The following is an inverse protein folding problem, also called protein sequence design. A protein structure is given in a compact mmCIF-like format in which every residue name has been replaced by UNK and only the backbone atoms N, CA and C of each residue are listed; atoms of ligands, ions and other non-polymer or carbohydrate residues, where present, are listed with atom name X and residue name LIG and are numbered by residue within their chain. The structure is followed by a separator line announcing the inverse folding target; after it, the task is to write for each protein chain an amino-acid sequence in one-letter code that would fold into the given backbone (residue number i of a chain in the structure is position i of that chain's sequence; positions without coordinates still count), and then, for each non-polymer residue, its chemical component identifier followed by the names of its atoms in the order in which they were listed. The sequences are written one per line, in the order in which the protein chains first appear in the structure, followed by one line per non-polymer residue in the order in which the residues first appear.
data_IF_175849965557
#
_entry.id   IF_175849965557
#
_cell.length_a   1.000
_cell.length_b   1.000
_cell.length_c   1.000
_cell.angle_alpha   90.00
_cell.angle_beta   90.00
_cell.angle_gamma   90.00
#
_symmetry.space_group_name_H-M   'P 1'
#
loop_
_entity.id
_entity.type
_entity.pdbx_description
1 polymer ?
#
# COMPACT_ATOMS: atom_id res chain seq x y z
N UNK A 1 -41.54 45.28 11.93
CA UNK A 1 -41.72 44.41 10.46
C UNK A 1 -40.72 44.27 9.80
N UNK A 2 -39.76 45.11 9.93
CA UNK A 2 -38.36 45.31 9.38
C UNK A 2 -37.50 44.36 10.50
N UNK A 3 -37.43 44.05 11.86
CA UNK A 3 -36.72 43.33 12.61
C UNK A 3 -36.99 41.64 12.47
N UNK A 4 -37.85 41.54 12.01
CA UNK A 4 -38.44 39.94 11.99
C UNK A 4 -37.85 39.74 10.52
N UNK A 5 -38.09 40.23 9.67
CA UNK A 5 -37.28 40.15 7.95
C UNK A 5 -35.57 39.83 8.32
N UNK A 6 -34.93 40.54 8.99
CA UNK A 6 -33.62 39.85 9.45
C UNK A 6 -33.12 38.93 10.02
N UNK A 7 -34.18 37.69 11.21
CA UNK A 7 -34.04 37.52 12.13
C UNK A 7 -34.73 36.02 10.81
N UNK A 8 -35.37 36.17 9.79
CA UNK A 8 -35.27 34.71 8.81
C UNK A 8 -34.68 34.65 7.99
N UNK A 9 -33.90 35.62 7.38
CA UNK A 9 -32.18 35.26 7.13
C UNK A 9 -31.15 35.00 7.66
N UNK A 10 -31.29 35.01 8.66
CA UNK A 10 -29.92 34.36 9.43
C UNK A 10 -29.89 33.01 9.73
N UNK A 11 -32.23 32.42 9.93
CA UNK A 11 -32.08 31.25 9.99
C UNK A 11 -31.61 30.62 8.71
N UNK A 12 -32.09 31.40 7.58
CA UNK A 12 -31.49 30.51 6.11
C UNK A 12 -30.14 29.77 5.90
N UNK A 13 -29.07 31.11 6.56
CA UNK A 13 -27.60 30.51 6.61
C UNK A 13 -27.51 29.35 6.94
N UNK A 14 -28.34 28.35 8.23
CA UNK A 14 -27.76 27.37 8.94
C UNK A 14 -28.54 25.89 8.22
N UNK A 15 -29.30 26.23 6.65
CA UNK A 15 -29.79 25.22 6.44
C UNK A 15 -28.48 24.82 5.02
N UNK A 16 -27.36 24.63 5.83
CA UNK A 16 -26.10 24.38 4.64
C UNK A 16 -25.53 22.86 4.75
N UNK A 17 -25.80 21.81 3.82
CA UNK A 17 -25.60 20.66 2.94
C UNK A 17 -25.09 19.86 4.40
N UNK A 18 -26.16 19.27 4.83
CA UNK A 18 -26.31 18.03 5.30
C UNK A 18 -25.94 16.68 4.20
N UNK A 19 -25.41 16.61 3.36
CA UNK A 19 -25.42 15.50 1.98
C UNK A 19 -24.98 14.36 2.61
N UNK A 20 -26.27 14.09 3.72
CA UNK A 20 -26.27 12.07 3.91
C UNK A 20 -26.33 11.78 2.90
N UNK A 21 -25.01 11.48 1.95
CA UNK A 21 -24.73 10.56 1.52
C UNK A 21 -24.08 8.88 2.34
N UNK A 22 -24.68 7.75 2.75
CA UNK A 22 -24.41 7.20 3.64
C UNK A 22 -23.57 6.30 2.28
N UNK A 23 -22.57 6.89 2.42
CA UNK A 23 -21.74 5.89 1.69
C UNK A 23 -21.67 4.10 2.02
N UNK A 24 -22.06 3.28 1.66
CA UNK A 24 -21.55 1.81 2.08
C UNK A 24 -20.52 1.73 1.89
N UNK A 25 -19.76 1.74 2.83
CA UNK A 25 -17.67 1.17 2.20
C UNK A 25 -17.79 0.09 2.41
N UNK A 26 -17.90 -1.05 1.51
CA UNK A 26 -16.86 -1.72 1.44
C UNK A 26 -15.55 -2.55 1.84
N UNK A 27 -15.63 -3.20 1.94
CA UNK A 27 -13.89 -3.98 2.35
C UNK A 27 -13.65 -5.25 1.72
N UNK A 28 -12.30 -5.60 1.69
CA UNK A 28 -12.23 -6.93 1.36
C UNK A 28 -10.35 -6.95 2.23
N UNK A 29 -10.07 -8.44 2.20
CA UNK A 29 -8.65 -8.63 3.23
C UNK A 29 -8.07 -10.17 2.21
N UNK A 30 -7.13 -9.84 1.46
CA UNK A 30 -6.54 -11.20 0.96
C UNK A 30 -5.21 -11.23 1.11
N UNK A 31 -4.49 -12.33 1.58
CA UNK A 31 -3.75 -12.56 2.30
C UNK A 31 -2.70 -13.53 1.05
N UNK A 32 -1.19 -13.19 1.26
CA UNK A 32 -0.62 -13.97 0.00
C UNK A 32 0.80 -14.22 0.45
N UNK A 33 1.40 -14.98 0.12
CA UNK A 33 3.20 -15.75 0.85
C UNK A 33 3.56 -15.66 -0.86
N UNK A 34 5.10 -14.97 -0.75
CA UNK A 34 5.57 -15.45 -2.18
C UNK A 34 7.19 -15.92 -1.31
N UNK A 35 7.43 -17.37 -1.87
CA UNK A 35 8.16 -17.88 -1.89
C UNK A 35 9.60 -17.49 -1.96
N UNK A 36 10.85 -17.96 -1.44
CA UNK A 36 11.99 -17.43 -1.77
C UNK A 36 12.28 -17.43 -3.36
N UNK A 37 12.11 -19.13 -4.17
CA UNK A 37 12.04 -19.23 -5.32
C UNK A 37 11.11 -18.49 -6.42
N UNK A 38 10.49 -18.02 -6.23
CA UNK A 38 9.51 -16.73 -6.40
C UNK A 38 9.87 -15.37 -6.47
N UNK A 39 10.87 -14.97 -6.05
CA UNK A 39 11.75 -14.20 -6.06
C UNK A 39 12.62 -13.63 -7.03
N UNK A 40 12.52 -12.78 -8.41
CA UNK A 40 13.34 -12.70 -9.57
C UNK A 40 14.27 -11.44 -9.42
N UNK A 41 15.16 -11.94 -9.76
CA UNK A 41 16.62 -10.45 -9.76
C UNK A 41 16.48 -9.88 -10.76
N UNK A 42 16.63 -8.65 -10.39
CA UNK A 42 16.17 -7.66 -11.24
C UNK A 42 17.15 -6.47 -11.50
N UNK A 43 17.29 -5.28 -12.49
CA UNK A 43 18.31 -4.53 -12.23
C UNK A 43 17.45 -3.18 -12.87
N UNK A 44 17.37 -1.50 -12.14
CA UNK A 44 16.92 -0.72 -12.58
C UNK A 44 17.27 -0.44 -13.97
N UNK A 45 16.45 0.76 -15.00
CA UNK A 45 16.75 1.26 -16.28
C UNK A 45 18.35 1.35 -16.75
N UNK A 46 19.49 1.21 -15.74
CA UNK A 46 20.30 1.92 -16.26
C UNK A 46 21.12 0.80 -15.94
N UNK A 47 20.76 -0.60 -15.60
CA UNK A 47 21.19 -2.09 -15.19
C UNK A 47 22.27 -1.92 -14.34
N UNK A 48 22.65 -0.35 -13.07
CA UNK A 48 23.15 -0.71 -11.69
C UNK A 48 22.74 -0.83 -10.57
N UNK A 49 21.09 -0.93 -10.34
CA UNK A 49 20.51 -0.95 -9.20
C UNK A 49 19.91 -2.10 -8.80
N UNK A 50 20.63 -3.49 -8.35
CA UNK A 50 19.97 -4.63 -8.50
C UNK A 50 18.99 -4.89 -7.52
N UNK A 51 18.06 -5.32 -7.69
CA UNK A 51 16.92 -5.45 -6.83
C UNK A 51 16.17 -7.00 -6.90
N UNK A 52 15.27 -7.05 -6.02
CA UNK A 52 14.40 -8.60 -6.13
C UNK A 52 12.95 -8.26 -6.39
N UNK A 53 11.89 -8.70 -6.88
CA UNK A 53 10.63 -8.56 -7.58
C UNK A 53 9.90 -9.53 -7.72
N UNK A 54 8.45 -9.85 -7.36
CA UNK A 54 7.60 -10.76 -7.82
C UNK A 54 6.32 -10.18 -8.16
N UNK A 55 5.77 -10.32 -9.14
CA UNK A 55 4.83 -10.11 -9.47
C UNK A 55 3.60 -11.62 -8.53
N UNK A 56 2.24 -10.32 -8.76
CA UNK A 56 1.62 -11.44 -8.00
C UNK A 56 0.16 -11.16 -8.75
N UNK A 57 -0.60 -12.15 -9.11
CA UNK A 57 -2.11 -11.84 -9.46
C UNK A 57 -2.90 -11.39 -8.43
N UNK A 58 -3.86 -10.83 -8.47
CA UNK A 58 -5.02 -9.99 -7.40
C UNK A 58 -5.96 -9.52 -8.66
N UNK A 59 -6.52 -10.29 -8.88
CA UNK A 59 -8.06 -9.76 -9.98
C UNK A 59 -9.02 -9.30 -8.82
N UNK A 60 -8.97 -9.07 -7.49
CA UNK A 60 -9.89 -8.16 -6.64
C UNK A 60 -9.49 -6.88 -6.89
N UNK A 61 -8.06 -6.29 -7.41
CA UNK A 61 -8.07 -4.84 -7.91
C UNK A 61 -9.07 -4.64 -9.11
N UNK A 62 -9.93 -4.83 -8.83
CA UNK A 62 -10.88 -4.26 -10.59
C UNK A 62 -10.67 -2.79 -10.52
N UNK A 63 -10.68 -2.59 -11.61
CA UNK A 63 -10.45 -1.01 -12.81
C UNK A 63 -11.39 -0.21 -11.81
N UNK A 64 -12.36 -0.52 -10.93
CA UNK A 64 -13.23 0.53 -9.88
C UNK A 64 -12.34 0.73 -8.73
N UNK A 65 -12.12 -0.27 -8.26
CA UNK A 65 -11.50 -0.08 -7.04
C UNK A 65 -9.76 0.37 -7.20
N UNK A 66 -9.04 -0.13 -8.40
CA UNK A 66 -7.63 0.67 -8.52
C UNK A 66 -8.10 1.97 -8.94
N UNK A 67 -9.13 2.68 -9.31
CA UNK A 67 -9.34 4.04 -9.78
C UNK A 67 -10.20 5.06 -8.77
N UNK A 68 -11.07 4.08 -7.96
CA UNK A 68 -12.00 5.17 -6.87
C UNK A 68 -11.77 4.56 -5.25
N UNK A 69 -11.29 3.53 -4.93
CA UNK A 69 -10.85 2.59 -3.91
C UNK A 69 -9.26 3.14 -2.91
N UNK A 70 -9.26 1.96 -2.34
CA UNK A 70 -7.84 2.14 -1.71
C UNK A 70 -7.74 0.85 -1.20
N UNK A 71 -6.38 0.63 -1.63
CA UNK A 71 -5.35 -0.29 -1.78
C UNK A 71 -4.25 -0.04 -0.79
N UNK A 72 -4.24 -1.23 0.68
CA UNK A 72 -3.02 -0.95 1.44
C UNK A 72 -2.70 -2.45 1.60
N UNK A 73 -1.47 -2.40 1.32
CA UNK A 73 -0.57 -3.56 1.65
C UNK A 73 0.61 -3.71 2.67
N UNK A 74 0.14 -4.61 3.14
CA UNK A 74 0.96 -4.79 4.79
C UNK A 74 2.08 -6.19 4.10
N UNK A 75 3.16 -5.86 4.92
CA UNK A 75 4.05 -7.23 5.18
C UNK A 75 3.87 -7.79 6.74
N UNK A 76 3.96 -8.97 6.65
CA UNK A 76 3.47 -9.71 7.91
C UNK A 76 4.90 -10.33 8.48
N UNK A 77 5.44 -9.60 9.44
CA UNK A 77 6.55 -10.87 10.05
C UNK A 77 6.04 -10.93 11.71
N UNK A 78 6.41 -12.05 12.07
CA UNK A 78 6.02 -12.28 13.66
C UNK A 78 4.74 -11.94 13.73
N UNK A 79 3.82 -12.50 13.41
CA UNK A 79 2.35 -11.84 13.61
C UNK A 79 2.23 -10.12 13.70
N UNK A 80 2.91 -9.36 13.71
CA UNK A 80 3.19 -8.03 13.09
C UNK A 80 2.61 -7.68 11.78
N UNK A 81 1.92 -6.85 11.54
CA UNK A 81 1.84 -6.37 10.37
C UNK A 81 2.67 -4.92 10.36
N UNK A 82 3.60 -4.63 9.38
CA UNK A 82 3.77 -3.27 8.58
C UNK A 82 3.53 -3.05 7.30
N UNK A 83 2.82 -1.70 7.27
CA UNK A 83 2.76 -1.13 5.96
C UNK A 83 3.61 -0.94 5.59
N UNK A 84 2.98 -1.17 3.96
CA UNK A 84 4.78 -0.75 2.83
C UNK A 84 4.69 1.04 2.82
N UNK A 85 5.50 1.18 2.08
CA UNK A 85 7.03 0.83 2.51
C UNK A 85 7.57 0.44 3.35
N UNK A 86 8.04 -0.88 3.54
CA UNK A 86 8.88 -0.97 4.72
C UNK A 86 10.29 -0.59 5.07
N UNK A 87 10.37 -0.07 5.99
CA UNK A 87 12.18 0.45 6.01
C UNK A 87 12.64 -0.52 6.83
N UNK A 88 13.86 -1.05 6.82
CA UNK A 88 14.76 -1.84 8.25
C UNK A 88 16.06 -1.15 7.93
N UNK A 89 16.70 -0.78 9.28
CA UNK A 89 18.31 -1.05 9.43
C UNK A 89 19.03 -2.33 9.67
N UNK A 90 19.93 -2.50 8.67
CA UNK A 90 20.60 -4.02 9.67
C UNK A 90 22.33 -3.80 9.72
N UNK A 91 23.15 -4.53 10.67
CA UNK A 91 24.64 -4.36 10.72
C UNK A 91 24.86 -5.83 11.05
N UNK A 92 26.21 -6.20 10.15
CA UNK A 92 26.38 -7.93 10.19
C UNK A 92 27.56 -7.64 11.49
N UNK A 93 27.92 -8.61 11.29
CA UNK A 93 29.41 -9.44 12.61
C UNK A 93 30.58 -8.29 12.17
N UNK A 94 30.79 -7.65 11.30
CA UNK A 94 31.83 -7.19 10.79
C UNK A 94 31.40 -5.44 10.71
N UNK A 95 30.02 -5.36 11.05
CA UNK A 95 29.90 -3.80 11.26
C UNK A 95 29.86 -2.95 9.90
N UNK A 96 29.09 -4.18 8.79
CA UNK A 96 28.83 -3.64 7.26
C UNK A 96 27.08 -3.18 7.62
N UNK A 97 26.95 -2.12 7.47
CA UNK A 97 25.60 -1.36 7.42
C UNK A 97 24.81 -1.13 6.51
N UNK A 98 23.42 -1.28 6.00
CA UNK A 98 22.91 -1.38 4.68
C UNK A 98 21.30 -1.43 5.24
N UNK A 99 20.77 -0.68 4.45
CA UNK A 99 19.18 -0.41 4.86
C UNK A 99 18.71 -1.55 3.40
N UNK A 100 17.36 -2.22 4.07
CA UNK A 100 16.53 -3.20 3.23
C UNK A 100 15.29 -2.37 3.04
N UNK A 101 14.65 -2.24 2.18
CA UNK A 101 13.40 -1.61 1.72
C UNK A 101 12.57 -2.49 0.82
N UNK A 102 11.25 -2.80 1.60
CA UNK A 102 10.07 -3.85 0.66
C UNK A 102 8.95 -2.60 0.59
N UNK A 103 8.34 -2.57 -0.71
CA UNK A 103 7.85 -1.60 -1.28
C UNK A 103 7.18 -2.15 -2.26
N UNK A 104 5.71 -1.76 -2.90
CA UNK A 104 5.19 -2.56 -3.83
C UNK A 104 4.19 -1.39 -4.69
N UNK A 105 4.19 -1.73 -5.95
CA UNK A 105 3.26 -1.04 -6.99
C UNK A 105 2.18 -2.02 -7.02
N UNK A 106 1.00 -1.13 -7.58
CA UNK A 106 -0.45 -2.04 -8.07
C UNK A 106 -0.69 -1.62 -9.22
N UNK A 107 -1.45 -2.38 -9.75
CA UNK A 107 -2.41 -1.99 -11.21
C UNK A 107 -3.51 -2.99 -11.25
N UNK A 108 -4.15 -2.61 -12.05
CA UNK A 108 -6.12 -3.58 -12.15
C UNK A 108 -5.37 -4.83 -12.67
N UNK A 109 -5.67 -5.76 -11.66
CA UNK A 109 -5.35 -7.42 -11.28
C UNK A 109 -3.89 -7.81 -11.34
N UNK A 110 -3.23 -7.38 -10.81
CA UNK A 110 -1.62 -7.19 -10.14
C UNK A 110 -1.41 -6.75 -9.06
N UNK A 111 0.08 -6.75 -8.42
CA UNK A 111 0.54 -6.50 -7.47
C UNK A 111 2.08 -7.09 -7.59
N UNK A 112 2.85 -5.58 -7.90
CA UNK A 112 3.83 -6.51 -7.80
C UNK A 112 5.20 -5.18 -6.85
N UNK A 113 5.47 -6.74 -5.60
CA UNK A 113 6.33 -6.60 -5.02
C UNK A 113 7.92 -6.53 -5.17
N UNK A 114 8.39 -5.37 -4.13
CA UNK A 114 9.96 -5.27 -4.67
C UNK A 114 10.82 -5.28 -3.05
N UNK A 115 12.16 -6.38 -3.20
CA UNK A 115 13.05 -5.90 -2.01
C UNK A 115 14.02 -5.50 -2.39
N UNK A 116 14.91 -4.74 -2.22
CA UNK A 116 15.94 -4.05 -2.33
C UNK A 116 17.19 -3.73 -1.09
N UNK A 117 18.14 -4.04 -0.99
CA UNK A 117 19.08 -3.70 -0.19
C UNK A 117 19.95 -1.96 -0.92
N UNK A 118 20.65 -1.01 0.06
CA UNK A 118 21.08 -0.04 -0.07
C UNK A 118 22.67 -0.34 -0.88
N UNK A 119 22.64 -1.54 -0.34
CA UNK A 119 24.77 -2.02 -0.86
C UNK A 119 24.39 -2.81 -2.02
N UNK A 120 22.99 -2.90 -2.28
CA UNK A 120 23.28 -4.04 -3.85
C UNK A 120 23.68 -5.03 -3.64
N UNK A 121 23.93 -5.43 -2.55
CA UNK A 121 24.95 -7.13 -2.34
C UNK A 121 23.63 -7.97 -1.47
N UNK A 122 22.56 -7.85 -1.58
CA UNK A 122 21.43 -8.43 -1.32
C UNK A 122 21.13 -9.81 -1.71
N UNK A 123 21.41 -11.04 -0.83
CA UNK A 123 20.55 -12.71 -1.15
C UNK A 123 19.67 -12.65 -1.74
N UNK A 124 18.58 -13.40 -2.25
CA UNK A 124 17.53 -14.14 -2.26
C UNK A 124 16.74 -14.00 -1.06
N UNK A 125 15.30 -12.64 -1.08
CA UNK A 125 14.75 -12.91 0.17
C UNK A 125 14.21 -13.94 0.31
N UNK A 126 13.84 -14.09 1.84
CA UNK A 126 13.46 -15.59 2.23
C UNK A 126 11.82 -15.91 1.38
N UNK A 127 11.45 -16.47 2.24
CA UNK A 127 9.67 -16.83 1.91
C UNK A 127 9.18 -15.43 2.74
N UNK A 128 7.95 -14.68 1.98
CA UNK A 128 7.82 -13.60 2.95
C UNK A 128 5.86 -13.29 2.59
N UNK A 129 5.13 -13.05 3.68
CA UNK A 129 4.03 -13.15 4.32
C UNK A 129 2.89 -11.68 3.86
N UNK A 130 2.26 -11.37 2.98
CA UNK A 130 2.10 -10.31 2.96
C UNK A 130 0.11 -10.09 2.97
N UNK A 131 -0.38 -8.96 3.49
CA UNK A 131 -1.93 -8.76 3.66
C UNK A 131 -2.62 -7.32 2.87
N UNK A 132 -3.27 -8.10 1.77
CA UNK A 132 -3.71 -6.54 0.98
C UNK A 132 -4.99 -6.49 1.56
N UNK A 133 -5.43 -5.16 2.45
CA UNK A 133 -6.89 -4.71 2.65
C UNK A 133 -7.29 -3.48 1.53
N UNK A 134 -8.64 -3.79 0.98
CA UNK A 134 -9.34 -3.07 -0.43
C UNK A 134 -10.79 -2.35 0.47
N UNK A 135 -10.26 -0.99 -0.19
CA UNK A 135 -11.49 -0.29 0.34
C UNK A 135 -12.00 0.91 -0.47
N UNK A 136 -13.63 0.55 -0.89
CA UNK A 136 -14.22 1.36 -1.77
C UNK A 136 -16.02 1.09 -1.52
#
# INVERSE_FOLDING_TARGET
MKKILLLFAIVSMFVSCQKDTTVDTKWDVVNFGISQSNWIKSVDNQGLNPFYSCLIDMPEITPFIYSQGLVQIYYVMDGAQQVLPYVRHYEDSLGNQWTQTIDADFTTGTIKVYVTDSDFNGATPPAMDFRVVLLW
#
